data_IF_323867583241
#
_entry.id   IF_323867583241
#
_cell.length_a   1.000
_cell.length_b   1.000
_cell.length_c   1.000
_cell.angle_alpha   90.00
_cell.angle_beta   90.00
_cell.angle_gamma   90.00
#
_symmetry.space_group_name_H-M   'P 1'
#
loop_
_entity.id
_entity.type
_entity.pdbx_description
1 polymer ?
#
# COMPACT_ATOMS: atom_id res chain seq x y z
N UNK A 1 -15.97 22.93 -6.81
CA UNK A 1 -15.32 22.58 -5.66
C UNK A 1 -15.26 23.77 -5.06
N UNK A 2 -15.86 23.35 -3.43
CA UNK A 2 -15.45 24.45 -2.38
C UNK A 2 -13.55 24.23 -1.73
N UNK A 3 -12.71 25.70 -2.12
CA UNK A 3 -11.78 25.87 -1.76
C UNK A 3 -11.61 26.35 -0.08
N UNK A 4 -10.69 25.87 0.55
CA UNK A 4 -10.25 26.10 2.07
C UNK A 4 -9.19 26.55 1.90
N UNK A 5 -8.68 27.44 2.49
CA UNK A 5 -7.66 28.61 2.76
C UNK A 5 -6.60 27.79 4.20
N UNK A 6 -5.69 27.58 4.14
CA UNK A 6 -4.38 27.51 5.37
C UNK A 6 -3.57 28.69 5.27
N UNK A 7 -3.26 29.21 6.22
CA UNK A 7 -2.13 30.15 6.84
C UNK A 7 -1.17 29.24 7.51
N UNK A 8 -0.25 29.20 7.89
CA UNK A 8 0.80 29.10 8.80
C UNK A 8 1.99 30.03 8.77
N UNK A 9 3.02 29.61 9.61
CA UNK A 9 4.44 30.63 10.09
C UNK A 9 4.96 29.89 10.17
N UNK A 10 6.47 29.45 8.55
CA UNK A 10 7.62 28.95 9.10
C UNK A 10 8.70 29.97 8.96
N UNK A 11 9.65 28.74 8.97
CA UNK A 11 11.11 29.80 9.54
C UNK A 11 11.42 30.48 7.60
N UNK A 12 12.19 31.58 7.79
CA UNK A 12 12.39 31.95 6.28
C UNK A 12 13.30 31.03 5.30
N UNK A 13 14.04 30.32 6.65
CA UNK A 13 14.88 29.70 5.54
C UNK A 13 14.44 28.68 5.05
N UNK A 14 13.43 27.90 5.78
CA UNK A 14 12.55 26.63 5.00
C UNK A 14 11.75 27.03 3.99
N UNK A 15 10.91 27.95 4.11
CA UNK A 15 10.25 28.92 2.78
C UNK A 15 10.90 29.34 1.83
N UNK A 16 12.16 29.52 1.69
CA UNK A 16 12.94 29.42 0.55
C UNK A 16 13.46 28.03 -0.17
N UNK A 17 14.37 27.15 0.75
CA UNK A 17 14.95 25.67 0.46
C UNK A 17 13.14 25.27 -0.44
N UNK A 18 11.99 25.15 0.16
CA UNK A 18 10.78 24.64 -0.41
C UNK A 18 10.77 25.00 -1.14
N UNK A 19 10.81 26.60 -1.45
CA UNK A 19 10.56 26.94 -3.33
C UNK A 19 11.60 26.84 -4.05
N UNK A 20 12.58 26.62 -3.69
CA UNK A 20 14.52 26.57 -4.79
C UNK A 20 13.64 24.52 -4.85
N UNK A 21 13.08 23.69 -4.04
CA UNK A 21 12.63 22.31 -4.50
C UNK A 21 11.48 22.13 -5.11
N UNK A 22 10.70 23.43 -5.18
CA UNK A 22 9.31 22.95 -6.05
C UNK A 22 9.88 23.59 -7.05
N UNK A 23 10.29 24.56 -7.54
CA UNK A 23 10.86 24.85 -8.47
C UNK A 23 12.02 23.78 -9.64
N UNK A 24 12.70 23.32 -8.82
CA UNK A 24 13.49 22.27 -9.30
C UNK A 24 12.53 21.25 -10.26
N UNK A 25 11.67 21.28 -10.00
CA UNK A 25 10.69 20.33 -10.40
C UNK A 25 9.39 21.11 -11.01
N UNK A 26 9.45 22.94 -11.85
CA UNK A 26 8.52 23.27 -12.43
C UNK A 26 7.00 23.49 -11.46
N UNK A 27 7.27 23.46 -10.14
CA UNK A 27 6.40 23.69 -9.68
C UNK A 27 5.80 24.22 -8.48
N UNK A 28 4.72 25.29 -7.96
CA UNK A 28 4.74 26.19 -7.44
C UNK A 28 5.05 25.76 -5.58
N UNK A 29 4.94 26.29 -4.61
CA UNK A 29 5.09 25.83 -3.00
C UNK A 29 3.80 25.27 -2.81
N UNK A 30 2.73 25.95 -3.69
CA UNK A 30 1.27 24.86 -3.44
C UNK A 30 0.85 24.02 -3.77
N UNK A 31 1.51 23.53 -4.81
CA UNK A 31 1.38 22.58 -5.97
C UNK A 31 2.03 21.54 -5.82
N UNK A 32 3.51 21.36 -4.50
CA UNK A 32 3.95 20.89 -4.20
C UNK A 32 3.43 20.60 -2.44
N UNK A 33 3.26 21.19 -1.92
CA UNK A 33 2.25 21.22 -0.43
C UNK A 33 1.00 20.49 -0.57
N UNK A 34 0.28 20.63 -1.82
CA UNK A 34 -1.04 19.88 -2.06
C UNK A 34 -1.19 18.26 -2.78
N UNK A 35 0.13 18.08 -3.44
CA UNK A 35 0.78 16.68 -3.60
C UNK A 35 0.80 16.18 -1.95
N UNK A 36 1.77 16.60 -1.52
CA UNK A 36 2.18 15.93 -0.07
C UNK A 36 1.03 16.09 0.77
N UNK A 37 0.07 16.95 1.03
CA UNK A 37 -1.06 16.65 1.76
C UNK A 37 -2.05 15.62 0.77
N UNK A 38 -2.00 15.28 -0.13
CA UNK A 38 -2.82 14.12 -0.27
C UNK A 38 -1.96 12.82 -0.63
N UNK A 39 -1.14 12.75 -0.63
CA UNK A 39 -0.51 11.79 -0.37
C UNK A 39 -0.22 11.18 1.04
N UNK A 40 -0.17 12.03 1.79
CA UNK A 40 0.30 11.54 3.67
C UNK A 40 -1.34 11.32 4.23
N UNK A 41 -2.43 11.94 3.60
CA UNK A 41 -4.02 11.59 3.52
C UNK A 41 -4.11 10.11 3.26
N UNK A 42 -3.49 9.67 1.36
CA UNK A 42 -3.97 8.41 0.95
C UNK A 42 -3.27 7.49 1.96
N UNK A 43 -1.92 7.51 2.28
CA UNK A 43 -0.89 6.85 3.14
C UNK A 43 -1.72 6.58 4.51
N UNK A 44 -2.05 7.03 5.33
CA UNK A 44 -2.68 7.16 6.74
C UNK A 44 -3.98 6.62 6.31
N UNK A 45 -4.68 6.16 5.30
CA UNK A 45 -6.02 5.57 5.23
C UNK A 45 -5.44 4.11 4.96
N UNK A 46 -4.50 4.22 3.65
CA UNK A 46 -4.00 2.95 3.24
C UNK A 46 -3.38 2.34 4.76
N UNK A 47 -2.44 2.97 5.16
CA UNK A 47 -2.31 1.46 6.58
C UNK A 47 -3.58 1.52 7.79
N UNK A 48 -4.18 2.39 7.85
CA UNK A 48 -5.14 2.07 8.49
C UNK A 48 -6.55 0.99 7.88
N UNK A 49 -6.82 1.36 6.25
CA UNK A 49 -7.43 0.19 6.02
C UNK A 49 -6.69 -0.86 5.96
N UNK A 50 -5.54 -1.34 5.94
CA UNK A 50 -4.74 -2.02 5.59
C UNK A 50 -4.64 -2.96 7.11
N UNK A 51 -4.87 -2.16 8.30
CA UNK A 51 -5.05 -3.11 9.72
C UNK A 51 -6.11 -3.35 9.92
N UNK A 52 -7.57 -2.96 9.23
CA UNK A 52 -8.86 -3.11 9.63
C UNK A 52 -9.06 -4.21 8.85
N UNK A 53 -8.16 -4.10 7.53
CA UNK A 53 -8.61 -5.58 6.64
C UNK A 53 -7.48 -6.59 6.78
N UNK A 54 -6.67 -6.72 7.38
CA UNK A 54 -5.61 -7.71 7.93
C UNK A 54 -6.07 -8.60 9.19
N UNK A 55 -7.17 -7.65 10.49
CA UNK A 55 -7.28 -7.54 11.83
C UNK A 55 -8.49 -8.74 11.23
N UNK A 56 -9.40 -8.29 9.99
CA UNK A 56 -10.56 -9.22 8.95
C UNK A 56 -10.39 -10.38 9.29
N UNK A 57 -9.22 -10.49 8.50
CA UNK A 57 -8.55 -11.68 7.64
C UNK A 57 -8.29 -12.60 8.84
N UNK A 58 -7.49 -11.83 9.55
CA UNK A 58 -7.05 -13.15 10.54
C UNK A 58 -8.14 -13.90 11.79
N UNK A 59 -9.23 -12.61 11.92
CA UNK A 59 -10.28 -13.36 12.35
C UNK A 59 -11.13 -14.26 11.78
N UNK A 60 -11.22 -13.83 10.45
CA UNK A 60 -11.70 -15.18 9.36
C UNK A 60 -11.04 -16.43 9.69
N UNK A 61 -9.48 -16.52 9.48
CA UNK A 61 -8.89 -17.95 9.70
C UNK A 61 -9.16 -18.33 11.05
N UNK A 62 -9.36 -17.66 12.15
CA UNK A 62 -9.49 -17.89 13.34
C UNK A 62 -10.63 -18.42 13.88
N UNK A 63 -11.84 -17.85 12.98
CA UNK A 63 -12.79 -18.65 13.30
C UNK A 63 -13.34 -19.27 11.94
N UNK A 64 -12.56 -20.11 11.13
CA UNK A 64 -12.74 -21.13 10.14
C UNK A 64 -12.09 -21.88 11.19
N UNK A 65 -10.89 -22.05 11.77
CA UNK A 65 -10.01 -23.21 12.38
C UNK A 65 -10.95 -23.96 13.64
N UNK A 66 -11.71 -22.63 14.30
CA UNK A 66 -12.11 -22.94 15.71
C UNK A 66 -13.66 -23.54 14.92
N UNK A 67 -13.64 -23.45 14.09
CA UNK A 67 -15.39 -24.45 12.92
C UNK A 67 -14.68 -25.73 12.81
N UNK A 68 -13.47 -26.12 12.38
CA UNK A 68 -12.51 -27.15 12.41
C UNK A 68 -12.49 -27.32 10.53
N UNK A 69 -12.55 -26.47 10.18
CA UNK A 69 -11.96 -26.25 8.02
C UNK A 69 -10.39 -26.13 8.61
N UNK A 70 -9.69 -27.00 9.04
CA UNK A 70 -8.49 -27.01 9.07
C UNK A 70 -8.09 -28.35 7.80
N UNK A 71 -7.17 -27.96 7.09
CA UNK A 71 -6.34 -28.93 6.16
C UNK A 71 -5.16 -29.18 7.02
N UNK A 72 -4.84 -30.57 6.46
CA UNK A 72 -3.70 -31.04 7.36
C UNK A 72 -2.52 -30.33 6.33
N UNK A 73 -1.37 -30.08 7.22
CA UNK A 73 -0.29 -29.61 6.37
C UNK A 73 0.21 -30.19 5.05
N UNK A 74 0.47 -32.03 4.90
CA UNK A 74 0.81 -32.19 4.40
C UNK A 74 0.33 -32.31 2.99
N UNK A 75 -1.59 -32.37 3.09
CA UNK A 75 -2.42 -31.97 1.77
C UNK A 75 -2.12 -31.16 1.50
N UNK A 76 -1.61 -29.51 2.11
CA UNK A 76 -1.02 -28.11 1.66
C UNK A 76 -0.26 -28.48 0.70
N UNK A 77 0.70 -29.22 1.62
CA UNK A 77 1.94 -29.06 0.73
C UNK A 77 2.11 -30.02 -0.56
N UNK A 78 1.03 -30.88 -1.14
CA UNK A 78 1.39 -31.75 -2.14
C UNK A 78 0.26 -30.87 -3.22
N UNK A 79 -0.49 -30.32 -2.49
CA UNK A 79 -1.57 -29.63 -3.58
C UNK A 79 -0.38 -28.17 -4.04
N UNK A 80 0.14 -27.43 -3.13
CA UNK A 80 1.39 -26.44 -3.40
C UNK A 80 2.24 -26.76 -4.64
N UNK A 81 2.85 -28.18 -4.42
CA UNK A 81 3.77 -28.53 -5.21
C UNK A 81 3.57 -28.88 -6.43
N UNK A 82 2.39 -29.36 -6.71
CA UNK A 82 1.60 -29.66 -7.83
C UNK A 82 1.23 -28.43 -8.66
N UNK A 83 0.53 -27.37 -8.03
CA UNK A 83 0.74 -25.49 -8.41
C UNK A 83 1.93 -25.24 -9.34
N UNK A 84 3.16 -25.36 -8.22
CA UNK A 84 4.39 -24.95 -8.63
C UNK A 84 4.99 -25.59 -9.81
N UNK A 85 4.73 -26.82 -9.81
CA UNK A 85 5.57 -27.70 -11.00
C UNK A 85 4.54 -27.29 -12.27
N UNK A 86 3.36 -27.09 -12.11
CA UNK A 86 2.53 -26.83 -12.99
C UNK A 86 2.68 -25.64 -13.80
N UNK A 87 2.99 -24.67 -12.71
CA UNK A 87 2.97 -23.09 -13.20
C UNK A 87 5.11 -23.06 -13.49
N UNK A 88 5.94 -23.96 -13.29
CA UNK A 88 7.28 -24.28 -14.40
C UNK A 88 7.40 -24.64 -15.83
N UNK A 89 6.03 -25.88 -15.71
CA UNK A 89 6.34 -26.19 -16.87
C UNK A 89 5.36 -24.97 -18.15
N UNK A 90 4.52 -24.30 -17.29
CA UNK A 90 3.82 -23.22 -18.01
C UNK A 90 5.42 -22.32 -18.77
N UNK A 91 5.82 -22.16 -17.80
CA UNK A 91 6.88 -20.91 -17.74
C UNK A 91 7.87 -21.12 -18.59
N UNK A 92 8.20 -23.29 -18.66
CA UNK A 92 9.48 -23.38 -19.75
C UNK A 92 8.99 -23.67 -20.90
N UNK A 93 7.49 -24.13 -21.40
CA UNK A 93 6.44 -24.07 -22.54
C UNK A 93 6.68 -22.70 -23.56
N UNK A 94 7.05 -21.52 -22.39
CA UNK A 94 6.52 -20.35 -22.79
C UNK A 94 7.87 -19.36 -23.91
N UNK A 95 9.17 -20.60 -23.28
CA UNK A 95 10.54 -20.18 -23.38
C UNK A 95 11.25 -20.64 -24.86
N UNK A 96 10.42 -21.35 -25.83
CA UNK A 96 10.40 -21.64 -27.21
C UNK A 96 9.58 -21.55 -28.28
#
# INVERSE_FOLDING_TARGET
>A
MTDATFTFRVEENLKFAFSEAARAHDQTGAQLLRAFMRDYVKRQQDEAEYDIWFRQQVQAGLDSANAGNLIPADEVEAEFAALREETRRKLSGKSS
#
